data_IF_212552984399
#
_entry.id   IF_212552984399
#
_cell.length_a   1.000
_cell.length_b   1.000
_cell.length_c   1.000
_cell.angle_alpha   90.00
_cell.angle_beta   90.00
_cell.angle_gamma   90.00
#
_symmetry.space_group_name_H-M   'P 1'
#
loop_
_entity.id
_entity.type
_entity.pdbx_description
1 polymer ?
#
# COMPACT_ATOMS: atom_id res chain seq x y z
N UNK A 1 14.06 -49.40 -65.28
CA UNK A 1 13.31 -49.55 -64.46
C UNK A 1 12.40 -48.51 -64.06
N UNK A 2 11.44 -48.83 -64.69
CA UNK A 2 9.73 -48.03 -65.34
C UNK A 2 10.03 -47.02 -64.00
N UNK A 3 9.33 -46.31 -64.13
CA UNK A 3 8.45 -45.32 -62.98
C UNK A 3 7.45 -45.28 -63.16
N UNK A 4 6.94 -46.17 -62.09
CA UNK A 4 5.32 -46.65 -62.07
C UNK A 4 5.01 -45.43 -61.54
N UNK A 5 4.03 -44.52 -62.07
CA UNK A 5 3.29 -43.20 -61.76
C UNK A 5 1.99 -44.18 -60.63
N UNK A 6 1.72 -42.67 -59.33
CA UNK A 6 1.03 -43.06 -58.45
C UNK A 6 -0.29 -43.48 -59.08
N UNK A 7 -1.05 -44.76 -58.23
CA UNK A 7 -2.30 -44.77 -58.61
C UNK A 7 -2.82 -43.49 -59.01
N UNK A 8 -4.37 -43.35 -59.99
CA UNK A 8 -5.47 -42.35 -59.91
C UNK A 8 -6.39 -42.09 -58.20
N UNK A 9 -6.51 -43.33 -57.58
CA UNK A 9 -7.05 -43.39 -56.47
C UNK A 9 -6.08 -42.84 -55.19
N UNK A 10 -4.79 -43.11 -55.17
CA UNK A 10 -3.70 -42.27 -54.22
C UNK A 10 -3.79 -41.25 -54.92
N UNK A 11 -3.35 -40.69 -56.07
CA UNK A 11 -3.17 -39.34 -56.18
C UNK A 11 -4.31 -38.64 -55.55
N UNK A 12 -5.89 -39.07 -55.89
CA UNK A 12 -7.42 -38.35 -55.35
C UNK A 12 -6.92 -38.33 -53.86
N UNK A 13 -6.56 -39.50 -53.27
CA UNK A 13 -6.32 -39.04 -51.71
C UNK A 13 -5.23 -38.21 -51.33
N UNK A 14 -4.12 -37.99 -51.98
CA UNK A 14 -3.35 -36.72 -51.71
C UNK A 14 -4.21 -35.28 -51.88
N UNK A 15 -5.00 -35.29 -53.27
CA UNK A 15 -5.09 -34.09 -53.38
C UNK A 15 -6.31 -33.38 -52.56
N UNK A 16 -7.16 -34.05 -51.48
CA UNK A 16 -8.09 -34.49 -50.72
C UNK A 16 -7.29 -34.04 -49.54
N UNK A 17 -5.79 -34.67 -49.06
CA UNK A 17 -5.39 -34.49 -47.75
C UNK A 17 -4.64 -32.91 -48.03
N UNK A 18 -4.29 -32.78 -49.36
CA UNK A 18 -3.53 -31.15 -49.34
C UNK A 18 -4.32 -30.04 -48.99
N UNK A 19 -6.02 -30.12 -49.83
CA UNK A 19 -6.78 -29.86 -49.75
C UNK A 19 -7.51 -29.21 -48.19
N UNK A 20 -7.32 -30.16 -47.65
CA UNK A 20 -8.07 -30.17 -46.07
C UNK A 20 -6.81 -29.76 -45.14
N UNK A 21 -5.75 -29.97 -45.61
CA UNK A 21 -4.56 -29.36 -44.26
C UNK A 21 -4.37 -27.81 -45.02
N UNK A 22 -4.50 -27.55 -46.27
CA UNK A 22 -4.45 -26.18 -46.45
C UNK A 22 -5.83 -25.27 -45.72
N UNK A 23 -7.33 -26.08 -45.95
CA UNK A 23 -8.25 -25.00 -44.83
C UNK A 23 -7.72 -25.13 -43.45
N UNK A 24 -7.31 -26.18 -43.07
CA UNK A 24 -7.08 -26.02 -41.50
C UNK A 24 -5.68 -25.34 -41.18
N UNK A 25 -4.68 -25.31 -41.92
CA UNK A 25 -3.91 -24.20 -42.04
C UNK A 25 -4.32 -22.55 -41.58
N UNK A 26 -4.81 -22.47 -42.83
CA UNK A 26 -5.83 -21.19 -42.64
C UNK A 26 -6.66 -20.71 -41.25
N UNK A 27 -7.11 -21.91 -41.24
CA UNK A 27 -8.43 -21.69 -39.98
C UNK A 27 -7.49 -21.40 -38.69
N UNK A 28 -6.11 -22.29 -38.73
CA UNK A 28 -5.45 -21.94 -37.63
C UNK A 28 -4.28 -21.09 -37.44
N UNK A 29 -4.07 -20.41 -38.52
CA UNK A 29 -3.59 -19.22 -39.07
C UNK A 29 -4.33 -17.85 -38.27
N UNK A 30 -5.59 -17.95 -38.54
CA UNK A 30 -6.39 -17.22 -38.39
C UNK A 30 -6.35 -17.12 -36.92
N UNK A 31 -6.99 -18.10 -36.12
CA UNK A 31 -6.82 -18.49 -34.73
C UNK A 31 -5.96 -17.79 -33.83
N UNK A 32 -4.42 -18.48 -34.46
CA UNK A 32 -3.20 -17.95 -33.76
C UNK A 32 -2.83 -16.24 -33.91
N UNK A 33 -3.48 -15.63 -34.63
CA UNK A 33 -3.34 -14.36 -35.29
C UNK A 33 -4.43 -13.52 -34.23
N UNK A 34 -5.55 -14.61 -33.76
CA UNK A 34 -6.31 -13.72 -33.05
C UNK A 34 -5.42 -13.87 -31.38
N UNK A 35 -5.42 -14.96 -31.28
CA UNK A 35 -4.85 -15.85 -29.84
C UNK A 35 -3.51 -14.74 -29.45
N UNK A 36 -2.38 -14.06 -30.30
CA UNK A 36 -1.58 -12.84 -30.97
C UNK A 36 -2.01 -12.26 -30.32
N UNK A 37 -2.80 -11.41 -31.03
CA UNK A 37 -3.50 -9.97 -30.21
C UNK A 37 -4.42 -9.58 -28.94
N UNK A 38 -4.97 -10.60 -28.93
CA UNK A 38 -5.68 -10.93 -27.28
C UNK A 38 -4.31 -10.58 -26.64
N UNK A 39 -3.38 -11.74 -26.27
CA UNK A 39 -2.04 -11.82 -25.81
C UNK A 39 -1.57 -10.72 -25.25
N UNK A 40 -1.40 -9.14 -26.53
CA UNK A 40 -0.85 -8.47 -26.55
C UNK A 40 -1.43 -7.71 -25.70
N UNK A 41 -2.93 -7.23 -25.80
CA UNK A 41 -3.50 -6.96 -25.37
C UNK A 41 -3.66 -6.79 -23.84
N UNK A 42 -3.45 -8.06 -23.36
CA UNK A 42 -3.83 -8.43 -21.87
C UNK A 42 -2.41 -7.60 -21.17
N UNK A 43 -1.46 -8.54 -22.10
CA UNK A 43 0.02 -7.83 -21.51
C UNK A 43 0.03 -6.17 -21.61
N UNK A 44 -0.32 -5.13 -22.09
CA UNK A 44 -0.19 -4.09 -22.30
C UNK A 44 -1.31 -4.05 -20.40
N UNK A 45 -2.23 -4.56 -20.70
CA UNK A 45 -3.65 -4.33 -19.61
C UNK A 45 -2.58 -4.15 -18.29
N UNK A 46 -2.04 -5.64 -18.15
CA UNK A 46 -1.15 -5.99 -16.87
C UNK A 46 -0.19 -4.83 -16.80
N UNK A 47 0.28 -4.38 -17.58
CA UNK A 47 1.23 -3.23 -17.29
C UNK A 47 1.27 -2.06 -16.98
N UNK A 48 -0.34 -1.57 -17.36
CA UNK A 48 -0.49 -0.54 -16.98
C UNK A 48 -1.47 -0.70 -15.52
N UNK A 49 -2.32 -1.78 -15.48
CA UNK A 49 -2.22 -2.06 -13.77
C UNK A 49 -1.46 -2.24 -12.81
N UNK A 50 -0.23 -3.03 -13.09
CA UNK A 50 0.84 -3.26 -12.39
C UNK A 50 1.48 -1.57 -11.95
N UNK A 51 1.46 -0.39 -12.96
CA UNK A 51 1.74 1.02 -12.62
C UNK A 51 0.91 1.06 -11.98
N UNK A 52 -0.26 1.16 -11.95
CA UNK A 52 -1.33 1.97 -10.62
C UNK A 52 -1.44 1.65 -9.48
N UNK A 53 -1.48 0.29 -9.19
CA UNK A 53 -1.50 -0.81 -8.44
C UNK A 53 0.35 -0.63 -7.41
N UNK A 54 1.06 -0.20 -8.24
CA UNK A 54 2.45 0.62 -7.46
C UNK A 54 2.36 1.87 -6.91
N UNK A 55 1.71 2.92 -7.88
CA UNK A 55 1.79 4.08 -7.06
C UNK A 55 0.55 4.16 -6.52
N UNK A 56 -0.72 3.24 -6.59
CA UNK A 56 -1.19 3.44 -5.10
C UNK A 56 -0.96 3.04 -4.10
N UNK A 57 0.18 1.57 -3.89
CA UNK A 57 0.96 1.36 -2.54
C UNK A 57 1.92 2.46 -2.30
N UNK A 58 2.83 3.31 -3.11
CA UNK A 58 3.07 4.51 -2.18
C UNK A 58 2.52 5.62 -1.35
N UNK A 59 1.43 5.65 -2.37
CA UNK A 59 0.44 6.84 -2.07
C UNK A 59 -0.01 6.15 -0.53
N UNK A 60 -0.16 4.68 -0.25
CA UNK A 60 -1.18 4.12 1.13
C UNK A 60 0.27 4.48 1.99
N UNK A 61 1.55 4.10 1.62
CA UNK A 61 2.52 4.05 2.35
C UNK A 61 2.81 5.67 3.44
N UNK A 62 2.99 6.64 2.30
CA UNK A 62 2.53 7.56 2.40
C UNK A 62 1.62 8.66 3.47
N UNK A 63 0.44 8.06 3.35
CA UNK A 63 -0.05 8.14 4.21
C UNK A 63 -0.49 7.23 5.72
N UNK A 64 0.18 6.25 5.69
CA UNK A 64 0.25 5.58 6.64
C UNK A 64 1.81 6.64 7.31
N UNK A 65 2.56 7.15 7.23
CA UNK A 65 3.35 7.40 7.65
C UNK A 65 2.73 9.08 8.12
N UNK A 66 2.34 9.58 7.31
CA UNK A 66 1.19 11.01 7.54
C UNK A 66 0.53 10.56 9.26
N UNK A 67 -0.21 9.56 9.12
CA UNK A 67 -0.85 9.01 10.46
C UNK A 67 -0.22 8.73 11.35
N UNK A 68 0.69 8.19 11.31
CA UNK A 68 1.46 7.80 12.47
C UNK A 68 2.42 9.41 13.11
N UNK A 69 2.68 10.26 12.16
CA UNK A 69 3.38 11.67 12.79
C UNK A 69 2.04 11.97 13.32
N UNK A 70 0.81 12.02 13.04
CA UNK A 70 -0.13 12.83 13.73
C UNK A 70 -1.00 12.10 14.83
N UNK A 71 -0.34 10.66 14.37
CA UNK A 71 -0.85 10.01 16.37
C UNK A 71 0.53 10.35 16.89
N UNK A 72 1.53 10.57 16.61
CA UNK A 72 2.30 11.14 17.51
C UNK A 72 2.03 12.19 17.91
N UNK A 73 1.68 13.25 17.42
CA UNK A 73 1.47 14.73 17.54
C UNK A 73 0.53 15.16 18.69
N UNK A 74 -0.61 13.98 18.57
CA UNK A 74 -1.77 14.46 18.99
C UNK A 74 -1.87 13.60 19.99
N UNK A 75 -1.26 12.10 20.68
CA UNK A 75 -1.27 11.55 21.64
C UNK A 75 -0.22 11.43 22.49
N UNK A 76 1.07 12.40 21.80
CA UNK A 76 2.38 12.12 22.36
C UNK A 76 3.20 10.53 21.73
N UNK A 77 4.71 10.52 22.21
CA UNK A 77 4.90 9.14 21.94
C UNK A 77 4.56 8.47 23.17
N UNK A 78 4.01 7.33 23.62
CA UNK A 78 4.23 6.60 24.12
C UNK A 78 5.62 5.88 25.09
N UNK A 79 6.17 6.65 25.78
CA UNK A 79 7.17 6.14 26.65
C UNK A 79 7.19 4.37 26.80
N UNK A 80 8.52 3.99 26.47
CA UNK A 80 8.35 3.23 26.81
C UNK A 80 9.42 3.16 27.89
N UNK A 81 8.80 2.80 29.13
CA UNK A 81 9.41 2.80 30.47
C UNK A 81 10.60 1.44 29.96
N UNK A 82 12.06 2.20 29.67
CA UNK A 82 13.03 1.52 29.84
C UNK A 82 13.07 0.82 31.25
N UNK A 83 12.66 -0.43 31.01
CA UNK A 83 12.88 -1.41 32.61
C UNK A 83 15.03 -1.13 32.64
N UNK A 84 15.02 -0.37 32.80
CA UNK A 84 16.20 -0.24 33.56
C UNK A 84 16.15 -0.73 35.08
N UNK A 85 16.39 -2.12 35.12
CA UNK A 85 16.12 -2.89 36.73
C UNK A 85 17.14 -2.10 37.75
N UNK A 86 17.85 -1.21 37.39
CA UNK A 86 19.00 -0.37 38.15
C UNK A 86 18.48 0.88 38.55
N UNK A 87 17.03 1.12 38.44
CA UNK A 87 16.70 2.56 39.46
C UNK A 87 16.43 1.63 40.62
N UNK A 88 16.74 1.67 41.47
CA UNK A 88 16.41 0.62 43.19
C UNK A 88 15.78 2.05 44.20
N UNK A 89 15.85 3.05 43.56
CA UNK A 89 15.31 4.18 44.44
C UNK A 89 13.65 3.31 44.85
N UNK A 90 13.54 3.58 45.67
CA UNK A 90 12.14 3.18 46.57
C UNK A 90 10.87 4.62 45.47
N UNK A 91 9.81 4.14 45.63
CA UNK A 91 8.56 5.23 44.86
C UNK A 91 8.53 6.10 45.78
N UNK A 92 9.09 7.62 45.33
CA UNK A 92 9.11 8.64 46.65
C UNK A 92 7.86 8.62 46.63
N UNK A 93 7.81 8.56 48.15
CA UNK A 93 6.10 8.34 49.27
C UNK A 93 5.10 10.39 48.37
N UNK A 94 3.98 9.33 48.37
CA UNK A 94 3.13 10.46 47.82
C UNK A 94 2.91 11.59 49.20
N UNK A 95 3.76 12.58 49.31
CA UNK A 95 3.56 13.23 50.38
C UNK A 95 2.21 14.53 50.38
N UNK A 96 1.08 14.29 50.89
CA UNK A 96 0.01 15.02 50.33
C UNK A 96 0.10 16.19 50.49
N UNK A 97 -0.59 17.32 49.20
CA UNK A 97 -0.17 18.72 49.12
C UNK A 97 -0.95 19.33 50.22
N UNK A 98 -0.16 20.45 50.80
CA UNK A 98 -0.62 21.29 51.43
C UNK A 98 -2.07 22.23 51.46
N UNK A 99 -2.92 22.37 51.94
CA UNK A 99 -4.01 22.77 51.38
C UNK A 99 -3.17 24.29 51.12
N UNK A 100 -2.23 24.91 51.14
CA UNK A 100 -1.67 26.18 50.26
C UNK A 100 -1.21 26.04 48.65
N UNK A 101 -1.07 24.85 48.66
CA UNK A 101 -0.83 24.46 47.16
C UNK A 101 -1.43 24.42 46.10
N UNK A 102 -2.87 24.78 46.85
CA UNK A 102 -3.69 25.16 46.13
C UNK A 102 -4.51 26.15 45.68
N UNK A 103 -3.65 27.11 46.60
CA UNK A 103 -4.15 28.13 46.48
C UNK A 103 -3.37 29.25 45.44
N UNK A 104 -3.69 30.55 44.75
CA UNK A 104 -3.09 31.29 44.07
C UNK A 104 -2.01 31.86 45.02
N UNK A 105 -0.65 31.89 45.16
CA UNK A 105 0.32 33.03 45.88
C UNK A 105 -0.43 34.27 46.01
N UNK A 106 -0.51 34.83 46.94
CA UNK A 106 -0.84 36.13 47.20
C UNK A 106 0.36 36.96 46.96
N UNK A 107 0.22 38.50 45.80
CA UNK A 107 0.94 38.69 45.64
C UNK A 107 1.64 39.71 47.19
N UNK A 108 3.04 39.70 47.24
CA UNK A 108 3.18 40.99 47.54
C UNK A 108 3.65 42.29 47.86
N UNK A 109 3.53 43.17 49.10
CA UNK A 109 3.09 44.16 49.23
C UNK A 109 3.97 45.31 48.29
N UNK A 110 5.37 44.55 47.49
CA UNK A 110 5.87 45.50 46.67
C UNK A 110 5.21 45.12 45.24
N UNK A 111 4.60 44.23 44.88
CA UNK A 111 3.91 44.05 43.88
C UNK A 111 2.36 44.02 43.54
N UNK A 112 1.91 45.06 44.57
CA UNK A 112 0.77 45.77 44.31
C UNK A 112 0.84 47.26 44.34
N UNK A 113 0.66 47.91 42.87
CA UNK A 113 0.64 48.90 42.24
C UNK A 113 -0.26 50.23 43.09
N UNK A 114 -1.48 49.62 43.11
CA UNK A 114 -2.86 50.48 43.38
C UNK A 114 -3.72 49.42 44.35
N UNK A 115 -4.36 50.04 45.54
CA UNK A 115 -5.27 49.32 46.26
C UNK A 115 -6.80 50.42 46.13
N UNK A 116 -7.54 49.88 44.88
CA UNK A 116 -9.11 50.49 45.28
C UNK A 116 -10.18 50.17 45.98
N UNK A 117 -10.85 50.82 47.27
CA UNK A 117 -11.69 50.34 48.05
C UNK A 117 -13.08 49.96 46.91
N UNK A 118 -13.65 48.96 47.05
CA UNK A 118 -14.84 48.88 46.71
C UNK A 118 -16.11 49.53 47.49
N UNK A 119 -16.80 50.33 47.08
CA UNK A 119 -18.20 50.86 47.58
C UNK A 119 -19.02 49.59 48.25
N UNK A 120 -19.20 50.02 49.89
CA UNK A 120 -20.71 48.54 50.14
C UNK A 120 -22.23 49.54 50.10
#
# INVERSE_FOLDING_TARGET
MSKAGLSKAEIKKRLVRLRNIEFLHEQQRFKIWHLRDENRELRQEIKRLNIIVSDQQKTIDDMKLQIEELRVMVFGKKKKKEVDDDDLTPPKERIPRSSDSYKRPIPKDAEVTEIVPHPT
#
